data_IF_929632757882
#
_entry.id   IF_929632757882
#
_cell.length_a   1.000
_cell.length_b   1.000
_cell.length_c   1.000
_cell.angle_alpha   90.00
_cell.angle_beta   90.00
_cell.angle_gamma   90.00
#
_symmetry.space_group_name_H-M   'P 1'
#
loop_
_entity.id
_entity.type
_entity.pdbx_description
1 polymer ?
#
# COMPACT_ATOMS: atom_id res chain seq x y z
N UNK A 1 29.18 0.29 6.01
CA UNK A 1 28.46 -0.83 4.92
C UNK A 1 27.47 -0.59 6.08
N UNK A 2 27.54 -1.05 7.37
CA UNK A 2 26.37 -1.09 8.01
C UNK A 2 25.39 0.27 8.87
N UNK A 3 26.02 2.07 8.43
CA UNK A 3 25.14 2.66 8.50
C UNK A 3 24.52 3.24 7.03
N UNK A 4 25.15 3.13 5.72
CA UNK A 4 24.40 2.93 4.91
C UNK A 4 22.57 2.05 4.64
N UNK A 5 23.03 1.27 5.49
CA UNK A 5 21.35 -0.27 5.44
C UNK A 5 20.69 0.70 6.58
N UNK A 6 21.42 1.45 7.66
CA UNK A 6 20.76 1.97 8.50
C UNK A 6 20.24 3.36 8.48
N UNK A 7 19.83 4.22 6.93
CA UNK A 7 19.31 5.41 6.51
C UNK A 7 18.61 4.72 5.47
N UNK A 8 18.90 3.52 4.82
CA UNK A 8 17.54 3.45 3.39
C UNK A 8 16.51 2.67 4.41
N UNK A 9 16.69 2.17 5.30
CA UNK A 9 15.53 1.57 6.68
C UNK A 9 14.81 2.57 6.95
N UNK A 10 15.33 3.64 7.40
CA UNK A 10 14.77 5.13 8.04
C UNK A 10 13.78 5.26 7.38
N UNK A 11 14.48 5.56 5.87
CA UNK A 11 13.56 6.40 4.82
C UNK A 11 12.54 5.30 4.19
N UNK A 12 12.52 4.04 3.99
CA UNK A 12 11.74 3.45 4.13
C UNK A 12 10.57 3.04 4.77
N UNK A 13 10.91 3.29 5.94
CA UNK A 13 9.67 3.45 7.11
C UNK A 13 8.81 4.52 7.22
N UNK A 14 9.72 5.88 6.70
CA UNK A 14 9.23 7.05 6.66
C UNK A 14 7.95 6.71 6.12
N UNK A 15 8.67 6.32 4.75
CA UNK A 15 7.77 6.50 3.50
C UNK A 15 6.21 5.12 3.79
N UNK A 16 6.59 4.43 4.37
CA UNK A 16 5.64 3.40 4.51
C UNK A 16 4.56 3.90 5.80
N UNK A 17 5.07 4.76 6.56
CA UNK A 17 4.39 5.64 7.84
C UNK A 17 3.19 6.52 6.90
N UNK A 18 3.77 7.45 5.81
CA UNK A 18 3.24 8.96 5.47
C UNK A 18 2.14 7.81 4.48
N UNK A 19 2.22 6.48 3.72
CA UNK A 19 1.22 6.07 2.81
C UNK A 19 -0.34 5.49 3.74
N UNK A 20 0.70 5.17 5.20
CA UNK A 20 -0.80 4.62 6.10
C UNK A 20 -1.00 5.63 6.62
N UNK A 21 -0.32 6.56 7.11
CA UNK A 21 -1.32 7.51 7.93
C UNK A 21 -2.32 8.24 6.60
N UNK A 22 -1.46 8.42 5.00
CA UNK A 22 -3.15 9.13 3.94
C UNK A 22 -4.39 7.95 4.04
N UNK A 23 -3.50 6.49 3.72
CA UNK A 23 -4.53 5.87 3.76
C UNK A 23 -5.93 5.69 5.19
N UNK A 24 -5.61 6.07 5.95
CA UNK A 24 -6.31 5.89 7.41
C UNK A 24 -7.41 7.24 7.12
N UNK A 25 -6.62 8.38 6.56
CA UNK A 25 -6.98 10.04 6.61
C UNK A 25 -8.37 9.93 5.53
N UNK A 26 -7.82 8.85 4.66
CA UNK A 26 -8.82 8.68 3.32
C UNK A 26 -9.42 7.53 3.06
N UNK A 27 -9.75 6.33 4.23
CA UNK A 27 -10.29 5.38 4.46
C UNK A 27 -11.94 5.39 3.92
N UNK A 28 -12.74 6.69 4.26
CA UNK A 28 -13.76 6.43 4.02
C UNK A 28 -14.08 6.85 2.28
N UNK A 29 -13.42 7.78 1.43
CA UNK A 29 -13.22 8.07 0.20
C UNK A 29 -12.85 6.86 -0.40
N UNK A 30 -12.28 6.27 -0.04
CA UNK A 30 -11.37 4.72 -0.85
C UNK A 30 -11.88 3.50 -0.82
N UNK A 31 -13.14 3.83 0.38
CA UNK A 31 -14.00 2.36 0.57
C UNK A 31 -15.62 3.03 -0.29
N UNK A 32 -15.49 4.12 -0.91
CA UNK A 32 -16.93 4.83 -1.36
C UNK A 32 -16.04 4.26 -3.37
N UNK A 33 -14.93 4.45 -3.43
CA UNK A 33 -14.79 4.23 -4.98
C UNK A 33 -14.01 3.02 -4.92
N UNK A 34 -13.48 1.85 -4.11
CA UNK A 34 -12.73 0.99 -4.38
C UNK A 34 -13.15 -0.42 -2.97
N UNK A 35 -14.68 -0.38 -2.85
CA UNK A 35 -14.56 -1.16 -2.38
C UNK A 35 -14.92 -2.79 -2.91
N UNK A 36 -14.65 -3.47 -1.66
CA UNK A 36 -14.34 -5.24 -2.33
C UNK A 36 -12.92 -5.02 -3.27
N UNK A 37 -11.75 -4.33 -3.22
CA UNK A 37 -10.84 -4.45 -3.72
C UNK A 37 -9.68 -4.14 -3.21
N UNK A 38 -8.77 -4.76 -3.75
CA UNK A 38 -7.08 -4.44 -2.97
C UNK A 38 -6.97 -3.07 -3.74
N UNK A 39 -6.20 -2.63 -2.98
CA UNK A 39 -5.62 -1.45 -3.06
C UNK A 39 -4.34 -0.99 -3.04
N UNK A 40 -2.80 -0.70 -3.83
CA UNK A 40 -1.60 -0.63 -3.77
C UNK A 40 -1.23 0.82 -3.64
N UNK A 41 -1.06 1.14 -2.45
CA UNK A 41 -0.67 2.64 -2.31
C UNK A 41 0.67 2.87 -2.27
N UNK A 42 0.98 4.01 -2.68
CA UNK A 42 2.61 4.47 -2.82
C UNK A 42 2.56 6.06 -3.47
N UNK A 43 3.33 6.78 -2.31
CA UNK A 43 3.65 8.26 -2.72
C UNK A 43 1.97 8.90 -2.35
N UNK A 44 1.80 8.35 -1.11
CA UNK A 44 0.24 8.81 -0.40
C UNK A 44 -1.00 8.67 -1.53
N UNK A 45 -1.11 7.68 -3.08
CA UNK A 45 -2.13 7.91 -3.90
C UNK A 45 -1.88 6.31 -4.17
N UNK A 46 -3.41 6.09 -4.55
CA UNK A 46 -3.63 4.61 -4.97
C UNK A 46 -3.11 4.94 -6.48
N UNK A 47 -2.29 3.64 -6.83
CA UNK A 47 -1.70 3.12 -8.12
C UNK A 47 -2.06 2.35 -9.13
N UNK A 48 -2.47 1.41 -8.40
CA UNK A 48 -3.07 0.05 -8.91
C UNK A 48 -4.49 -0.51 -7.84
N UNK A 49 -5.87 -1.17 -8.11
CA UNK A 49 -6.41 -2.11 -7.69
C UNK A 49 -7.06 -2.76 -8.36
N UNK A 50 -7.28 -3.84 -7.93
CA UNK A 50 -7.85 -5.16 -8.26
C UNK A 50 -9.07 -5.89 -7.37
N UNK A 51 -9.76 -6.71 -7.27
CA UNK A 51 -10.55 -7.85 -6.47
C UNK A 51 -9.95 -8.78 -6.25
N UNK A 52 -8.79 -9.19 -7.10
CA UNK A 52 -8.01 -10.05 -7.01
C UNK A 52 -6.40 -9.30 -6.79
N UNK A 53 -5.88 -10.18 -5.89
CA UNK A 53 -3.85 -9.71 -5.21
C UNK A 53 -3.42 -10.20 -6.19
N UNK A 54 -3.52 -11.64 -6.71
CA UNK A 54 -2.23 -11.92 -8.40
C UNK A 54 -2.50 -10.80 -9.40
N UNK A 55 -3.77 -10.80 -9.65
CA UNK A 55 -3.66 -10.12 -10.69
C UNK A 55 -2.97 -8.35 -10.54
N UNK A 56 -3.73 -7.96 -8.97
CA UNK A 56 -3.04 -6.49 -8.46
C UNK A 56 -1.09 -6.65 -8.70
N UNK A 57 -0.81 -7.74 -8.04
CA UNK A 57 0.77 -7.60 -8.31
C UNK A 57 1.37 -8.06 -9.76
N UNK A 58 0.62 -8.56 -10.61
CA UNK A 58 0.68 -8.70 -12.39
C UNK A 58 0.95 -7.24 -12.77
N UNK A 59 -0.11 -6.40 -12.42
CA UNK A 59 -0.84 -5.03 -12.83
C UNK A 59 0.67 -3.86 -12.85
N UNK A 60 1.44 -4.37 -11.70
CA UNK A 60 2.34 -3.45 -10.79
C UNK A 60 3.67 -3.93 -11.91
N UNK A 61 4.71 -3.37 -12.29
CA UNK A 61 5.91 -3.55 -12.97
C UNK A 61 6.72 -4.12 -11.85
N UNK A 62 7.74 -4.88 -12.16
CA UNK A 62 9.10 -5.10 -11.00
C UNK A 62 9.77 -3.89 -10.27
N UNK A 63 9.65 -2.99 -11.24
CA UNK A 63 10.46 -1.78 -9.97
C UNK A 63 9.68 -1.29 -8.86
N UNK A 64 8.09 -1.78 -8.88
CA UNK A 64 7.79 -1.30 -8.26
C UNK A 64 7.78 -2.89 -6.90
N UNK A 65 8.18 -3.77 -6.84
CA UNK A 65 8.22 -4.91 -6.27
C UNK A 65 9.01 -4.55 -5.01
N UNK A 66 10.14 -4.04 -5.62
CA UNK A 66 11.51 -3.61 -5.18
C UNK A 66 11.28 -2.47 -4.17
N UNK A 67 10.20 -1.50 -4.20
CA UNK A 67 9.59 -0.44 -3.43
C UNK A 67 8.82 -0.75 -2.54
N UNK A 68 8.67 -0.29 -0.83
CA UNK A 68 8.07 -0.67 -0.16
C UNK A 68 6.69 0.09 -0.59
N UNK A 69 5.17 -0.80 -0.81
CA UNK A 69 4.23 -0.27 -1.03
C UNK A 69 3.31 -0.64 -0.24
N UNK A 70 1.79 0.28 0.13
CA UNK A 70 0.83 -0.03 1.07
C UNK A 70 0.00 -1.10 0.23
N UNK A 71 -0.14 -2.31 0.40
CA UNK A 71 -1.35 -3.12 0.02
C UNK A 71 -2.45 -3.32 0.80
N UNK A 72 -3.66 -2.45 1.05
CA UNK A 72 -4.98 -3.06 1.68
C UNK A 72 -6.32 -3.16 1.07
N UNK A 73 -7.04 -4.53 0.80
CA UNK A 73 -8.07 -4.87 1.27
C UNK A 73 -8.91 -3.96 1.43
N UNK A 74 -10.07 -3.63 0.81
CA UNK A 74 -11.26 -2.45 1.59
C UNK A 74 -12.37 -3.08 1.42
N UNK A 75 -12.77 -3.30 2.54
CA UNK A 75 -14.46 -3.81 2.46
C UNK A 75 -14.98 -3.18 4.24
N UNK A 76 -16.14 -2.94 3.52
CA UNK A 76 -17.06 -2.28 4.23
C UNK A 76 -17.31 -3.28 6.02
N UNK A 77 -17.06 -4.60 5.37
CA UNK A 77 -17.08 -4.98 6.72
C UNK A 77 -15.49 -5.26 6.82
N UNK A 78 -15.20 -5.44 8.70
CA UNK A 78 -13.73 -4.43 9.44
C UNK A 78 -12.99 -6.32 9.05
N UNK A 79 -12.38 -6.51 7.76
CA UNK A 79 -11.26 -7.40 7.53
C UNK A 79 -10.25 -7.05 7.63
N UNK A 80 -9.65 -7.31 8.44
CA UNK A 80 -8.14 -7.17 9.23
C UNK A 80 -7.37 -8.42 8.69
N UNK A 81 -5.95 -7.44 8.07
CA UNK A 81 -5.18 -8.32 7.09
C UNK A 81 -3.76 -8.65 7.48
N UNK A 82 -3.55 -9.23 8.62
CA UNK A 82 -2.05 -9.29 9.29
C UNK A 82 -1.23 -10.11 8.48
N UNK A 83 -0.74 -9.85 7.76
CA UNK A 83 0.88 -10.15 6.62
C UNK A 83 2.06 -10.31 7.79
#
# INVERSE_FOLDING_TARGET
>A
MEEVKNKEYREIFSKSKENWDWFRKNRGKLLEEYSEQFVLISEQRVIAYSSDLDRLLKMVSPEYREKEHLVKYLSKEGIELVL
#
